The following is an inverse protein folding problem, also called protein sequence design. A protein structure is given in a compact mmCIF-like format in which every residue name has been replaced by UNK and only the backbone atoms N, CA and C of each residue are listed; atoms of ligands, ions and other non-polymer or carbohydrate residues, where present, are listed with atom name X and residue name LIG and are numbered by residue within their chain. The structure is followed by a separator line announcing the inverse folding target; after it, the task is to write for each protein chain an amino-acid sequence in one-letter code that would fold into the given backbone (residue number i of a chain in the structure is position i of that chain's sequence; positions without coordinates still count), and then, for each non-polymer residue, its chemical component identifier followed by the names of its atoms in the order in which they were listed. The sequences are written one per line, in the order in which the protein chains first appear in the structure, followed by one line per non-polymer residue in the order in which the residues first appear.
data_IF_511128348218
#
_entry.id   IF_511128348218
#
_cell.length_a   1.000
_cell.length_b   1.000
_cell.length_c   1.000
_cell.angle_alpha   90.00
_cell.angle_beta   90.00
_cell.angle_gamma   90.00
#
_symmetry.space_group_name_H-M   'P 1'
#
loop_
_entity.id
_entity.type
_entity.pdbx_description
1 polymer ?
#
# COMPACT_ATOMS: atom_id res chain seq x y z
N UNK A 1 -9.32 -9.62 -8.61
CA UNK A 1 -9.42 -9.56 -7.21
C UNK A 1 -8.30 -8.76 -6.34
N UNK A 2 -8.81 -7.12 -6.63
CA UNK A 2 -8.18 -5.93 -5.88
C UNK A 2 -9.40 -5.63 -4.73
N UNK A 3 -8.81 -5.37 -3.48
CA UNK A 3 -9.75 -5.02 -2.47
C UNK A 3 -10.65 -4.17 -2.62
N UNK A 4 -10.85 -3.39 -3.38
CA UNK A 4 -11.94 -2.74 -3.74
C UNK A 4 -12.73 -2.88 -4.93
N UNK A 5 -12.62 -4.56 -5.72
CA UNK A 5 -13.72 -4.43 -7.24
C UNK A 5 -14.67 -4.77 -6.87
N UNK A 6 -15.23 -5.71 -5.38
CA UNK A 6 -16.30 -5.86 -4.90
C UNK A 6 -17.23 -5.54 -3.67
N UNK A 7 -16.45 -4.24 -3.11
CA UNK A 7 -16.63 -4.05 -1.89
C UNK A 7 -16.15 -2.37 -1.96
N UNK A 8 -16.98 -1.33 -1.32
CA UNK A 8 -16.65 0.01 -1.07
C UNK A 8 -15.62 -0.16 0.03
N UNK A 9 -15.44 -0.75 1.14
CA UNK A 9 -14.98 -0.61 2.49
C UNK A 9 -14.35 -1.79 2.68
N UNK A 10 -13.06 -1.65 3.19
CA UNK A 10 -12.25 -3.21 3.57
C UNK A 10 -12.08 -2.61 4.96
N UNK A 11 -11.74 -3.62 6.10
CA UNK A 11 -11.20 -3.72 7.40
C UNK A 11 -9.81 -4.08 7.14
N UNK A 12 -9.20 -3.55 8.04
CA UNK A 12 -7.47 -3.70 8.42
C UNK A 12 -7.10 -5.25 8.34
N UNK A 13 -8.05 -6.08 8.88
CA UNK A 13 -7.95 -7.25 9.11
C UNK A 13 -7.81 -7.99 7.50
N UNK A 14 -8.90 -7.33 6.64
CA UNK A 14 -8.81 -8.27 5.31
C UNK A 14 -7.44 -7.61 4.56
N UNK A 15 -7.09 -6.29 4.55
CA UNK A 15 -5.87 -5.60 4.30
C UNK A 15 -4.85 -6.44 4.26
N UNK A 16 -4.66 -6.48 5.40
CA UNK A 16 -3.54 -7.33 5.86
C UNK A 16 -3.69 -8.91 5.12
N UNK A 17 -4.74 -9.70 5.30
CA UNK A 17 -4.80 -10.80 4.70
C UNK A 17 -4.15 -10.65 2.69
N UNK A 18 -4.65 -9.98 2.21
CA UNK A 18 -4.38 -9.46 1.29
C UNK A 18 -3.53 -9.35 0.72
N UNK A 19 -2.30 -8.22 1.28
CA UNK A 19 -0.97 -7.57 1.75
C UNK A 19 -0.61 -8.66 1.78
N UNK A 20 -0.59 -10.08 2.65
CA UNK A 20 0.64 -11.17 2.55
C UNK A 20 0.45 -11.99 1.98
N UNK A 21 -1.14 -11.92 1.05
CA UNK A 21 -0.60 -13.19 0.47
C UNK A 21 0.16 -12.11 -1.74
N UNK A 22 -0.18 -11.26 -1.40
CA UNK A 22 0.03 -10.82 -2.97
C UNK A 22 1.38 -10.16 -2.41
N UNK A 23 2.23 -9.63 -1.72
CA UNK A 23 3.37 -8.90 -1.44
C UNK A 23 4.94 -9.67 -2.13
N UNK A 24 4.98 -9.40 -3.04
CA UNK A 24 6.30 -9.43 -4.17
C UNK A 24 7.42 -9.90 -3.81
N UNK A 25 8.18 -10.85 -3.84
CA UNK A 25 9.78 -11.03 -3.94
C UNK A 25 10.52 -10.41 -4.91
N UNK A 26 11.44 -9.13 -4.34
CA UNK A 26 12.15 -8.60 -5.32
C UNK A 26 13.48 -9.81 -5.73
N UNK A 27 13.48 -10.21 -6.99
CA UNK A 27 14.27 -11.40 -7.31
C UNK A 27 15.81 -11.14 -7.07
N UNK A 28 15.91 -9.84 -7.69
CA UNK A 28 17.25 -9.30 -8.03
C UNK A 28 17.85 -8.54 -6.27
N UNK A 29 17.00 -8.93 -5.09
CA UNK A 29 17.67 -8.16 -3.65
C UNK A 29 17.45 -9.52 -2.88
N UNK A 30 16.84 -10.53 -3.37
CA UNK A 30 16.82 -11.28 -1.99
C UNK A 30 15.68 -10.76 -1.32
N UNK A 31 14.80 -9.37 -1.30
CA UNK A 31 14.06 -9.08 -0.15
C UNK A 31 12.56 -8.87 -0.61
N UNK A 32 11.82 -8.67 0.17
CA UNK A 32 10.52 -8.60 -0.06
C UNK A 32 10.09 -6.79 -0.89
N UNK A 33 9.08 -6.45 -1.86
CA UNK A 33 9.09 -5.15 -1.93
C UNK A 33 8.60 -4.43 -1.14
N UNK A 34 7.92 -4.79 0.03
CA UNK A 34 7.90 -4.03 1.41
C UNK A 34 7.78 -5.22 2.55
N UNK A 35 9.05 -4.14 3.65
CA UNK A 35 9.58 -4.87 4.78
C UNK A 35 8.00 -4.74 5.57
N UNK A 36 8.26 -5.58 6.71
CA UNK A 36 7.38 -5.37 8.01
C UNK A 36 7.09 -3.91 8.52
N UNK A 37 7.98 -3.30 8.51
CA UNK A 37 8.04 -1.81 9.23
C UNK A 37 7.43 -0.89 8.52
N UNK A 38 7.41 -0.78 6.61
CA UNK A 38 6.95 -0.02 6.04
C UNK A 38 5.57 -0.84 5.80
N UNK A 39 4.92 -2.01 6.14
CA UNK A 39 3.84 -2.28 5.95
C UNK A 39 2.85 -1.82 7.16
N UNK A 40 3.48 -1.69 8.68
CA UNK A 40 3.15 -1.31 9.18
C UNK A 40 2.87 -0.13 9.13
N UNK A 41 3.75 1.38 8.88
CA UNK A 41 3.19 2.55 8.72
C UNK A 41 2.17 2.58 7.20
N UNK A 42 2.51 1.98 6.36
CA UNK A 42 1.19 1.87 5.68
C UNK A 42 0.05 1.66 6.03
N UNK A 43 -0.43 0.57 7.03
CA UNK A 43 -1.23 0.46 7.68
C UNK A 43 -1.94 1.15 8.72
N UNK A 44 -0.87 1.61 9.22
CA UNK A 44 -1.08 3.22 10.17
C UNK A 44 -1.51 4.17 9.55
N UNK A 45 -1.19 4.40 8.55
CA UNK A 45 -1.69 5.85 7.63
C UNK A 45 -2.76 5.57 6.99
N UNK A 46 -2.97 4.19 6.58
CA UNK A 46 -4.67 4.15 5.79
C UNK A 46 -5.31 4.01 7.28
N UNK A 47 -5.28 2.87 7.68
CA UNK A 47 -6.35 2.74 9.27
C UNK A 47 -6.11 3.52 10.11
N UNK A 48 -5.35 4.44 10.57
CA UNK A 48 -4.90 5.16 11.96
C UNK A 48 -4.28 4.08 13.05
N UNK A 49 -4.46 4.44 13.95
CA UNK A 49 -4.05 3.67 15.26
C UNK A 49 -5.05 2.70 15.36
N UNK A 50 -6.16 2.73 15.64
CA UNK A 50 -7.47 1.84 15.86
C UNK A 50 -7.51 0.80 15.43
N UNK A 51 -7.53 -0.18 15.89
CA UNK A 51 -7.29 -1.74 15.44
C UNK A 51 -9.03 -2.16 14.45
N UNK A 52 -9.94 -2.19 14.98
CA UNK A 52 -11.30 -2.39 13.79
C UNK A 52 -11.18 -0.88 12.84
N UNK A 53 -10.54 0.00 12.26
CA UNK A 53 -10.36 0.59 11.71
C UNK A 53 -10.70 0.24 9.86
N UNK A 54 -11.62 0.53 9.60
CA UNK A 54 -12.22 0.58 8.29
C UNK A 54 -11.52 1.50 7.35
N UNK A 55 -11.49 1.31 6.32
CA UNK A 55 -10.71 2.31 5.26
C UNK A 55 -11.92 2.13 3.86
N UNK A 56 -12.36 3.58 3.48
CA UNK A 56 -13.05 3.42 1.65
C UNK A 56 -12.21 3.45 0.71
N UNK A 57 -12.80 3.38 -0.28
CA UNK A 57 -11.98 3.02 -1.90
C UNK A 57 -11.46 4.70 -1.74
N UNK A 58 -12.11 5.49 -1.77
CA UNK A 58 -11.80 6.94 -1.91
C UNK A 58 -10.29 7.46 -0.71
N UNK A 59 -10.16 6.84 0.55
CA UNK A 59 -9.10 6.96 1.53
C UNK A 59 -8.37 6.67 0.92
N UNK A 60 -8.40 4.85 0.37
CA UNK A 60 -7.20 4.52 -0.48
C UNK A 60 -6.86 5.43 -1.46
N UNK A 61 -7.73 5.71 -2.09
CA UNK A 61 -7.12 6.53 -3.48
C UNK A 61 -6.48 8.02 -3.15
N UNK A 62 -7.07 8.27 -1.77
CA UNK A 62 -6.22 9.85 -1.35
C UNK A 62 -5.15 9.38 -0.92
N UNK A 63 -4.70 8.26 -0.11
CA UNK A 63 -3.74 7.55 0.40
C UNK A 63 -2.26 7.55 -0.99
N UNK A 64 -2.78 6.48 -1.72
CA UNK A 64 -1.89 6.59 -2.91
C UNK A 64 -1.66 7.64 -3.71
N UNK A 65 -2.25 9.01 -3.76
CA UNK A 65 -1.91 10.21 -4.37
C UNK A 65 -1.46 10.94 -3.90
N UNK A 66 -1.48 10.65 -2.09
CA UNK A 66 -0.31 11.30 -1.00
C UNK A 66 1.28 10.88 -1.49
N UNK A 67 1.03 9.66 -1.52
CA UNK A 67 2.38 8.47 -1.66
C UNK A 67 3.26 9.00 -2.79
N UNK A 68 2.58 9.65 -4.39
CA UNK A 68 2.42 9.63 -5.59
C UNK A 68 3.49 10.90 -5.03
N UNK A 69 3.02 12.08 -4.87
CA UNK A 69 3.49 13.62 -4.19
C UNK A 69 4.71 12.94 -3.40
N UNK A 70 4.42 12.20 -2.68
CA UNK A 70 6.23 11.95 -1.35
C UNK A 70 7.02 11.40 -2.91
N UNK A 71 6.88 10.95 -4.05
CA UNK A 71 7.54 10.53 -4.83
C UNK A 71 8.16 11.68 -5.75
N UNK A 72 7.24 12.74 -5.76
CA UNK A 72 8.25 13.99 -6.27
C UNK A 72 8.97 15.16 -5.48
N UNK A 73 8.42 14.26 -3.81
CA UNK A 73 9.34 15.23 -3.21
C UNK A 73 10.98 14.53 -2.64
N UNK A 74 10.98 13.54 -3.03
CA UNK A 74 11.95 12.87 -2.32
C UNK A 74 13.20 12.92 -3.48
N UNK A 75 14.07 13.06 -2.30
CA UNK A 75 15.75 13.73 -2.96
C UNK A 75 16.36 12.83 -4.11
N UNK A 76 16.34 11.35 -3.93
CA UNK A 76 17.00 10.74 -4.70
C UNK A 76 16.33 9.70 -5.72
N UNK A 77 16.98 9.31 -6.72
CA UNK A 77 16.21 8.86 -7.89
C UNK A 77 15.50 7.54 -7.56
N UNK A 78 16.72 6.56 -6.79
CA UNK A 78 16.24 5.14 -6.01
C UNK A 78 15.08 5.75 -5.18
N UNK A 79 15.04 6.35 -4.34
CA UNK A 79 13.65 6.85 -2.97
C UNK A 79 12.67 6.93 -4.28
N UNK A 80 12.38 7.21 -5.30
CA UNK A 80 11.80 7.51 -6.52
C UNK A 80 10.93 6.64 -6.52
N UNK A 81 12.08 5.84 -7.49
CA UNK A 81 11.41 4.35 -8.46
C UNK A 81 11.15 3.57 -7.26
N UNK A 82 11.86 3.22 -5.86
CA UNK A 82 10.94 2.45 -4.96
C UNK A 82 9.49 2.85 -4.24
N UNK A 83 9.20 4.48 -4.49
CA UNK A 83 7.85 4.71 -3.86
C UNK A 83 7.03 4.10 -5.09
N UNK A 84 7.92 4.68 -6.69
CA UNK A 84 6.72 3.90 -7.49
C UNK A 84 6.26 2.95 -7.84
N UNK A 85 7.38 2.00 -7.04
CA UNK A 85 7.06 0.22 -7.15
C UNK A 85 5.99 0.29 -6.07
N UNK A 86 6.20 0.96 -5.25
CA UNK A 86 5.11 0.00 -3.54
C UNK A 86 3.57 0.80 -4.37
N UNK A 87 3.68 2.32 -5.12
CA UNK A 87 2.35 2.96 -5.45
C UNK A 87 1.32 1.82 -6.51
N UNK A 88 2.01 1.26 -7.77
CA UNK A 88 2.03 0.34 -8.50
C UNK A 88 1.38 -0.77 -8.04
N UNK A 89 2.43 -1.15 -6.73
CA UNK A 89 1.71 -2.70 -5.91
C UNK A 89 0.49 -2.26 -5.13
N UNK A 90 0.84 -0.96 -4.60
CA UNK A 90 -1.18 -0.64 -3.84
C UNK A 90 -1.89 -0.15 -5.04
N UNK A 91 -1.81 0.14 -6.05
CA UNK A 91 -3.17 0.23 -7.16
C UNK A 91 -3.21 -1.36 -7.77
N UNK A 92 -2.41 -2.20 -7.72
CA UNK A 92 -2.92 -3.48 -8.43
C UNK A 92 -3.45 -4.37 -6.57
N UNK A 93 -3.06 -3.78 -5.94
CA UNK A 93 -3.88 -4.54 -4.88
C UNK A 93 -4.83 -4.17 -4.81
N UNK A 94 -5.94 -2.72 -4.59
CA UNK A 94 -6.59 -2.20 -4.38
C UNK A 94 -7.95 -2.33 -5.55
N UNK A 95 -7.01 -2.39 -6.66
CA UNK A 95 -7.34 -2.92 -8.04
C UNK A 95 -8.38 -1.49 -8.55
N UNK A 96 -7.45 -0.42 -8.63
CA UNK A 96 -7.76 0.86 -8.80
C UNK A 96 -6.59 1.16 -9.94
#
# INVERSE_FOLDING_TARGET
MGLFEKKEKISRKEFRDVFRKKNPLLPALGRRLIEMEERTKIEERLFGKKPMAVASKDQYKKFISQMQVEKYKAKYLSQKQLIDKKVRFLKKLGGI
#
